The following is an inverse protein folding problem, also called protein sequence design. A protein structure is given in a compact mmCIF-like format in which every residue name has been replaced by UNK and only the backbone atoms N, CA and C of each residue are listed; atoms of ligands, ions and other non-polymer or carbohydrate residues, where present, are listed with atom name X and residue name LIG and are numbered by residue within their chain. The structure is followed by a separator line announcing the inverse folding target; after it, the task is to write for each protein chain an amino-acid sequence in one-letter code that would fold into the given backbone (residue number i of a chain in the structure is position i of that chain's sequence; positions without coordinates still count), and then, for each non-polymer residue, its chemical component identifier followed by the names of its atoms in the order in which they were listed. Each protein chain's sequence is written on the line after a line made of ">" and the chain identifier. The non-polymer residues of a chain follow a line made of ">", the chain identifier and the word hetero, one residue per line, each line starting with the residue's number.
data_IF_695050763546
#
_entry.id   IF_695050763546
#
_cell.length_a   1.000
_cell.length_b   1.000
_cell.length_c   1.000
_cell.angle_alpha   90.00
_cell.angle_beta   90.00
_cell.angle_gamma   90.00
#
_symmetry.space_group_name_H-M   'P 1'
#
loop_
_entity.id
_entity.type
_entity.pdbx_description
1 polymer ?
#
# COMPACT_ATOMS: atom_id res chain seq x y z
N UNK A 1 20.03 -5.06 -30.62
CA UNK A 1 19.13 -4.46 -29.49
C UNK A 1 19.19 -2.52 -29.01
N UNK A 2 19.08 -1.94 -29.62
CA UNK A 2 19.05 -0.63 -29.87
C UNK A 2 19.23 0.56 -28.37
N UNK A 3 20.33 0.59 -27.91
CA UNK A 3 20.18 1.65 -26.50
C UNK A 3 19.75 2.58 -26.67
N UNK A 4 19.91 3.15 -27.62
CA UNK A 4 19.49 4.40 -28.37
C UNK A 4 17.90 5.20 -27.95
N UNK A 5 17.00 4.36 -27.87
CA UNK A 5 15.57 4.58 -27.89
C UNK A 5 15.33 4.84 -25.98
N UNK A 6 16.18 4.20 -25.08
CA UNK A 6 16.39 4.28 -23.72
C UNK A 6 17.10 5.47 -22.87
N UNK A 7 18.05 6.47 -24.36
CA UNK A 7 18.56 7.69 -23.85
C UNK A 7 17.53 9.24 -24.07
N UNK A 8 16.30 8.58 -25.10
CA UNK A 8 15.92 9.71 -25.39
C UNK A 8 14.69 9.17 -23.70
N UNK A 9 14.16 8.74 -23.50
CA UNK A 9 13.41 8.52 -22.58
C UNK A 9 13.72 8.94 -20.97
N UNK A 10 15.03 8.74 -21.03
CA UNK A 10 15.21 9.43 -19.91
C UNK A 10 15.69 11.01 -19.84
N UNK A 11 16.21 11.52 -20.62
CA UNK A 11 16.33 12.81 -20.83
C UNK A 11 15.27 14.14 -20.99
N UNK A 12 13.60 13.26 -20.75
CA UNK A 12 12.44 13.95 -20.98
C UNK A 12 11.66 14.24 -19.36
N UNK A 13 12.43 13.32 -18.91
CA UNK A 13 12.35 13.51 -16.80
C UNK A 13 12.92 14.28 -16.06
N UNK A 14 12.54 15.64 -15.81
CA UNK A 14 13.88 16.10 -15.27
C UNK A 14 13.45 16.07 -13.48
N UNK A 15 12.82 15.34 -13.59
CA UNK A 15 12.12 14.39 -11.82
C UNK A 15 13.21 13.40 -11.52
N UNK A 16 13.66 12.41 -12.69
CA UNK A 16 15.00 11.48 -12.41
C UNK A 16 16.20 11.96 -10.97
N UNK A 17 16.64 13.19 -11.88
CA UNK A 17 17.65 13.93 -11.32
C UNK A 17 17.35 14.56 -9.40
N UNK A 18 15.96 14.97 -9.26
CA UNK A 18 15.36 15.31 -8.13
C UNK A 18 15.11 14.07 -6.49
N UNK A 19 14.84 13.09 -7.65
CA UNK A 19 15.04 11.85 -6.46
C UNK A 19 16.36 11.26 -6.19
N UNK A 20 17.07 11.44 -7.00
CA UNK A 20 18.52 11.02 -6.65
C UNK A 20 19.45 11.94 -5.55
N UNK A 21 19.10 13.53 -5.67
CA UNK A 21 19.36 14.42 -5.23
C UNK A 21 18.94 14.45 -3.91
N UNK A 22 17.82 14.16 -3.40
CA UNK A 22 17.30 14.43 -2.06
C UNK A 22 17.41 13.37 -1.04
N UNK A 23 18.11 11.71 -2.30
CA UNK A 23 18.70 10.91 -1.58
C UNK A 23 20.11 11.02 -0.48
N UNK A 24 20.91 11.86 -1.13
CA UNK A 24 21.65 12.19 -1.25
C UNK A 24 22.50 12.87 -0.01
N UNK A 25 22.02 14.01 0.70
CA UNK A 25 22.09 14.53 1.58
C UNK A 25 21.29 13.88 2.94
N UNK A 26 21.04 12.69 3.26
CA UNK A 26 20.22 12.01 4.57
C UNK A 26 21.66 11.01 4.52
N UNK A 27 22.07 10.62 3.36
CA UNK A 27 22.85 9.33 3.00
C UNK A 27 24.27 10.10 3.70
N UNK A 28 24.73 11.40 3.21
CA UNK A 28 26.15 11.57 3.97
C UNK A 28 26.01 11.59 5.27
N UNK A 29 24.53 12.44 5.86
CA UNK A 29 24.62 12.16 7.15
C UNK A 29 24.44 11.42 7.86
N UNK A 30 24.62 10.22 7.68
CA UNK A 30 24.08 8.72 7.78
C UNK A 30 25.87 8.31 7.89
N UNK A 31 26.10 8.62 6.65
CA UNK A 31 27.47 8.11 7.07
C UNK A 31 28.68 9.01 7.77
N UNK A 32 28.58 10.07 8.01
CA UNK A 32 29.48 11.19 8.65
C UNK A 32 29.20 10.63 10.26
N UNK A 33 27.91 10.60 10.54
CA UNK A 33 27.38 9.66 11.94
C UNK A 33 28.07 8.04 12.29
N UNK A 34 28.05 7.74 11.47
CA UNK A 34 28.24 5.73 11.24
C UNK A 34 29.69 6.07 11.66
N UNK A 35 30.22 7.15 10.86
CA UNK A 35 31.90 7.05 11.09
C UNK A 35 32.18 7.64 12.61
N UNK A 36 31.31 8.40 13.01
CA UNK A 36 31.75 9.25 14.13
C UNK A 36 31.61 8.05 15.23
N UNK A 37 30.59 7.31 14.77
CA UNK A 37 30.04 6.33 16.06
C UNK A 37 31.38 5.08 15.94
N UNK A 38 32.07 4.64 14.01
CA UNK A 38 33.05 3.37 14.46
C UNK A 38 34.26 4.45 14.88
N UNK A 39 34.58 5.33 14.80
CA UNK A 39 35.97 5.74 16.13
C UNK A 39 35.61 5.65 17.53
N UNK A 40 34.28 6.18 18.07
CA UNK A 40 33.96 5.83 18.88
C UNK A 40 34.17 4.56 19.82
N UNK A 41 33.64 3.76 18.85
CA UNK A 41 34.03 1.74 19.15
C UNK A 41 35.66 1.64 18.99
N UNK A 42 36.19 2.52 17.98
CA UNK A 42 37.25 2.30 17.95
C UNK A 42 38.56 2.66 19.41
N UNK A 43 38.13 3.84 19.37
CA UNK A 43 38.92 4.38 20.50
C UNK A 43 38.24 3.56 21.83
N UNK A 44 37.20 3.07 22.69
CA UNK A 44 36.58 2.56 23.28
C UNK A 44 37.16 0.44 23.37
N UNK A 45 38.05 0.23 21.77
CA UNK A 45 38.57 -0.87 21.32
C UNK A 45 40.23 -0.57 21.67
N UNK A 46 40.35 0.39 21.77
CA UNK A 46 41.93 0.49 21.91
C UNK A 46 42.05 0.71 23.23
N UNK A 47 41.41 1.60 23.96
CA UNK A 47 41.66 1.63 25.64
C UNK A 47 41.49 0.38 26.68
N UNK A 48 40.11 -0.13 26.05
CA UNK A 48 40.11 -1.37 26.19
C UNK A 48 40.47 -2.34 26.11
N UNK A 49 41.74 -2.13 25.16
CA UNK A 49 42.36 -3.20 24.86
C UNK A 49 43.58 -4.04 26.03
N UNK A 50 43.40 -3.65 26.92
CA UNK A 50 43.79 -4.17 28.56
C UNK A 50 42.91 -5.71 28.89
N UNK A 51 43.69 -6.46 29.12
CA UNK A 51 43.18 -8.02 29.31
C UNK A 51 41.90 -7.89 30.98
N UNK A 52 41.43 -7.91 30.90
CA UNK A 52 40.29 -8.15 31.46
C UNK A 52 40.23 -9.24 32.28
N UNK A 53 40.24 -9.85 33.45
CA UNK A 53 39.80 -11.58 34.12
C UNK A 53 38.06 -11.09 33.94
N UNK A 54 37.64 -11.98 32.79
CA UNK A 54 36.29 -12.07 33.02
C UNK A 54 35.83 -13.37 33.44
N UNK A 55 35.46 -13.59 34.94
CA UNK A 55 34.93 -14.74 35.05
C UNK A 55 33.52 -15.43 35.17
N UNK A 56 33.77 -16.06 34.15
CA UNK A 56 32.15 -17.08 33.94
C UNK A 56 31.50 -18.65 34.73
N UNK A 57 30.99 -18.00 35.68
CA UNK A 57 30.45 -18.77 36.61
C UNK A 57 31.27 -19.77 37.32
N UNK A 58 32.64 -20.63 36.55
CA UNK A 58 33.52 -21.61 37.42
C UNK A 58 35.18 -20.67 36.53
N UNK A 59 34.93 -20.57 35.26
CA UNK A 59 36.44 -20.07 34.27
C UNK A 59 36.44 -18.88 34.82
N UNK A 60 37.77 -18.48 34.58
CA UNK A 60 38.42 -17.58 34.49
C UNK A 60 39.38 -17.22 33.11
N UNK A 61 38.92 -16.89 31.97
CA UNK A 61 39.72 -16.03 31.08
C UNK A 61 40.17 -14.78 30.94
N UNK A 62 41.72 -14.51 30.32
CA UNK A 62 42.05 -12.79 30.29
C UNK A 62 41.30 -12.34 29.02
N UNK A 63 40.50 -11.80 28.99
CA UNK A 63 39.94 -11.34 27.30
C UNK A 63 39.92 -9.67 27.35
N UNK A 64 39.98 -8.76 26.37
CA UNK A 64 39.25 -7.44 26.79
C UNK A 64 37.45 -7.25 26.13
N UNK A 65 37.68 -5.91 27.62
CA UNK A 65 36.26 -5.83 27.17
C UNK A 65 35.62 -5.50 25.77
N UNK A 66 36.32 -5.12 25.34
CA UNK A 66 36.04 -4.67 23.50
C UNK A 66 35.93 -6.49 22.89
N UNK A 67 36.66 -7.41 23.37
CA UNK A 67 36.32 -8.75 22.27
C UNK A 67 34.94 -8.94 23.17
N UNK A 68 34.55 -9.00 24.42
CA UNK A 68 33.27 -9.44 24.88
C UNK A 68 31.91 -8.78 24.70
N UNK A 69 32.22 -7.29 24.19
CA UNK A 69 30.88 -6.77 24.17
C UNK A 69 30.57 -6.76 22.29
N UNK A 70 32.10 -6.91 21.48
CA UNK A 70 31.67 -7.19 20.09
C UNK A 70 30.99 -8.77 19.63
N UNK A 71 31.82 -9.59 20.39
CA UNK A 71 31.33 -11.35 20.48
C UNK A 71 29.79 -11.08 20.78
N UNK A 72 29.24 -10.57 22.15
CA UNK A 72 28.07 -10.32 22.37
C UNK A 72 27.19 -9.82 21.40
N UNK A 73 27.23 -8.68 20.71
CA UNK A 73 26.84 -8.30 19.87
C UNK A 73 26.46 -8.68 18.65
N UNK A 74 27.89 -9.44 18.38
CA UNK A 74 27.54 -9.59 17.02
C UNK A 74 26.60 -11.02 17.35
N UNK A 75 26.34 -11.92 18.17
CA UNK A 75 25.89 -13.01 18.81
C UNK A 75 23.98 -12.25 18.56
N UNK A 76 24.19 -11.73 19.38
CA UNK A 76 22.68 -10.82 19.42
C UNK A 76 22.22 -10.66 18.07
N UNK A 77 22.99 -9.32 17.50
CA UNK A 77 22.57 -9.76 15.48
C UNK A 77 22.42 -10.34 14.57
N UNK A 78 23.09 -11.57 15.37
CA UNK A 78 22.75 -12.82 14.50
C UNK A 78 21.38 -13.68 14.98
N UNK A 79 21.44 -13.31 16.55
CA UNK A 79 19.76 -13.89 16.78
C UNK A 79 19.04 -12.74 16.02
N UNK A 80 18.95 -11.68 16.25
CA UNK A 80 17.94 -10.90 15.53
C UNK A 80 17.83 -10.70 14.02
N UNK A 81 18.92 -10.96 13.25
CA UNK A 81 18.36 -11.38 11.88
C UNK A 81 18.03 -12.71 11.56
N UNK A 82 17.94 -13.75 12.15
CA UNK A 82 16.89 -15.27 12.04
C UNK A 82 16.05 -14.88 12.89
N UNK A 83 15.61 -14.25 13.70
CA UNK A 83 13.69 -14.13 13.63
C UNK A 83 13.54 -12.72 13.10
N UNK A 84 14.18 -11.78 11.96
CA UNK A 84 13.74 -11.13 11.16
C UNK A 84 13.41 -11.87 10.28
N UNK A 85 14.16 -12.84 9.13
CA UNK A 85 14.30 -13.78 8.40
C UNK A 85 12.65 -14.27 8.73
N UNK A 86 12.51 -15.26 9.65
CA UNK A 86 11.47 -15.59 10.19
C UNK A 86 9.92 -14.78 10.01
N UNK A 87 10.10 -13.87 10.49
CA UNK A 87 9.66 -13.15 10.52
C UNK A 87 8.91 -12.17 8.49
N UNK A 88 10.09 -11.94 8.14
CA UNK A 88 10.13 -11.92 6.40
C UNK A 88 8.80 -13.06 5.74
N UNK A 89 9.18 -14.19 6.16
CA UNK A 89 8.42 -15.53 5.45
C UNK A 89 6.76 -14.74 6.15
N UNK A 90 6.56 -14.92 7.22
CA UNK A 90 5.17 -14.46 7.48
C UNK A 90 4.76 -13.71 6.93
N UNK A 91 5.37 -12.70 6.83
CA UNK A 91 4.99 -11.45 6.16
C UNK A 91 4.79 -11.68 4.20
N UNK A 92 5.24 -12.67 3.67
CA UNK A 92 5.11 -13.02 2.45
C UNK A 92 4.63 -13.51 2.34
N UNK A 93 3.67 -14.50 3.08
CA UNK A 93 2.55 -15.80 2.96
C UNK A 93 1.33 -14.77 3.47
N UNK A 94 1.30 -13.52 4.36
CA UNK A 94 0.75 -12.59 4.46
C UNK A 94 -0.06 -11.82 3.35
N UNK A 95 1.29 -11.51 2.32
CA UNK A 95 0.75 -10.47 1.42
C UNK A 95 0.21 -11.39 0.01
N UNK A 96 0.87 -13.09 -0.22
CA UNK A 96 -0.01 -13.32 -0.77
C UNK A 96 -1.89 -13.79 -0.80
N UNK A 97 -2.27 -13.93 0.83
CA UNK A 97 -3.43 -14.22 1.31
C UNK A 97 -4.48 -12.73 0.93
N UNK A 98 -3.77 -11.61 1.15
CA UNK A 98 -4.25 -10.34 0.94
C UNK A 98 -4.31 -10.13 -0.87
N UNK A 99 -3.29 -10.58 -1.27
CA UNK A 99 -3.23 -10.40 -2.71
C UNK A 99 -4.50 -11.57 -3.56
N UNK A 100 -4.65 -12.59 -2.71
CA UNK A 100 -5.99 -13.70 -2.98
C UNK A 100 -7.72 -13.29 -2.55
N UNK A 101 -7.55 -12.37 -1.66
CA UNK A 101 -8.63 -11.80 -0.93
C UNK A 101 -9.26 -10.77 -1.86
N UNK A 102 -7.96 -9.50 -2.54
CA UNK A 102 -8.58 -8.59 -3.35
C UNK A 102 -8.69 -9.00 -4.28
N UNK A 103 -8.32 -9.99 -4.94
CA UNK A 103 -8.98 -10.70 -6.34
C UNK A 103 -10.41 -11.16 -6.28
N UNK A 104 -10.93 -11.98 -4.92
CA UNK A 104 -11.72 -12.63 -4.54
C UNK A 104 -13.02 -11.27 -4.51
N UNK A 105 -12.76 -10.26 -3.99
CA UNK A 105 -13.31 -8.97 -3.94
C UNK A 105 -13.58 -8.27 -5.13
N UNK A 106 -12.85 -8.52 -6.06
CA UNK A 106 -12.87 -7.54 -7.26
C UNK A 106 -13.59 -8.48 -7.95
N UNK A 107 -14.19 -10.36 -7.61
CA UNK A 107 -14.97 -11.17 -9.03
C UNK A 107 -16.19 -10.68 -8.41
N UNK A 108 -16.22 -10.90 -7.04
CA UNK A 108 -17.37 -11.00 -6.16
C UNK A 108 -18.11 -9.46 -6.88
N UNK A 109 -17.36 -8.03 -7.25
CA UNK A 109 -18.30 -7.15 -7.33
C UNK A 109 -18.23 -7.01 -8.52
N UNK A 110 -17.32 -7.45 -9.35
CA UNK A 110 -18.22 -7.69 -10.81
C UNK A 110 -19.30 -8.29 -10.93
N UNK A 111 -18.88 -9.95 -10.62
CA UNK A 111 -20.35 -10.71 -10.25
C UNK A 111 -21.98 -9.59 -9.92
N UNK A 112 -21.67 -9.09 -8.64
CA UNK A 112 -22.57 -8.10 -8.32
C UNK A 112 -22.99 -7.05 -9.11
N UNK A 113 -22.17 -6.48 -9.98
CA UNK A 113 -22.30 -5.05 -10.76
C UNK A 113 -22.90 -6.03 -12.43
N UNK A 114 -22.93 -7.41 -12.86
CA UNK A 114 -23.25 -8.02 -13.75
C UNK A 114 -24.93 -8.62 -13.37
N UNK A 115 -25.11 -8.58 -12.64
CA UNK A 115 -26.31 -8.94 -11.86
C UNK A 115 -27.17 -8.31 -11.96
N UNK A 116 -26.71 -6.83 -11.85
CA UNK A 116 -27.83 -5.84 -11.35
C UNK A 116 -28.13 -5.15 -13.03
N UNK A 117 -27.41 -5.34 -14.18
CA UNK A 117 -27.38 -5.28 -15.36
C UNK A 117 -28.89 -6.23 -16.21
N UNK A 118 -29.65 -7.22 -15.27
CA UNK A 118 -30.35 -8.19 -15.57
C UNK A 118 -31.45 -7.48 -16.23
N UNK A 119 -32.54 -7.49 -17.49
CA UNK A 119 -33.41 -6.28 -17.83
C UNK A 119 -34.64 -6.90 -16.71
N UNK A 120 -35.59 -5.74 -16.45
CA UNK A 120 -36.44 -5.72 -15.62
C UNK A 120 -37.49 -6.47 -16.64
N UNK A 121 -38.55 -7.59 -15.92
CA UNK A 121 -39.08 -8.56 -16.87
C UNK A 121 -40.64 -7.46 -17.38
N UNK A 122 -40.11 -7.15 -18.32
CA UNK A 122 -41.43 -5.77 -19.07
C UNK A 122 -42.61 -6.96 -19.35
N UNK A 123 -43.57 -6.61 -19.07
CA UNK A 123 -44.78 -7.66 -19.23
C UNK A 123 -44.77 -8.35 -20.32
N UNK A 124 -44.53 -9.35 -21.14
CA UNK A 124 -45.10 -9.80 -22.00
C UNK A 124 -46.35 -9.38 -22.74
N UNK A 125 -47.10 -8.10 -23.31
CA UNK A 125 -47.77 -8.05 -24.13
C UNK A 125 -47.99 -9.26 -25.61
N UNK A 126 -48.79 -10.30 -25.16
CA UNK A 126 -48.63 -11.18 -26.20
C UNK A 126 -49.74 -10.91 -27.30
N UNK A 127 -50.29 -11.27 -28.56
CA UNK A 127 -50.59 -10.65 -29.92
C UNK A 127 -52.21 -10.52 -29.65
N UNK A 128 -52.52 -9.28 -30.28
CA UNK A 128 -54.00 -9.37 -30.62
C UNK A 128 -54.50 -9.67 -31.30
N UNK A 129 -56.11 -10.10 -30.69
CA UNK A 129 -57.64 -10.05 -31.17
C UNK A 129 -58.21 -8.94 -31.03
N UNK A 130 -58.58 -8.41 -31.95
CA UNK A 130 -60.75 -7.89 -31.87
C UNK A 130 -60.94 -6.64 -31.45
N UNK A 131 -61.07 -5.47 -31.70
CA UNK A 131 -62.50 -4.49 -31.77
C UNK A 131 -63.26 -4.99 -30.43
N UNK A 132 -63.64 -3.57 -30.16
CA UNK A 132 -64.67 -2.20 -30.36
C UNK A 132 -64.05 -0.88 -29.74
N UNK A 133 -65.06 -0.27 -30.95
CA UNK A 133 -65.55 0.86 -30.27
C UNK A 133 -65.10 2.22 -29.75
N UNK A 134 -64.32 3.50 -30.40
CA UNK A 134 -64.08 4.64 -29.63
C UNK A 134 -65.46 5.33 -29.29
N UNK A 135 -65.34 6.83 -28.26
CA UNK A 135 -65.37 7.99 -28.66
C UNK A 135 -64.59 8.63 -27.64
N UNK A 136 -63.34 9.18 -28.02
CA UNK A 136 -63.25 10.62 -28.53
C UNK A 136 -64.01 11.81 -27.87
N UNK A 137 -63.10 12.73 -27.49
CA UNK A 137 -63.35 14.11 -26.90
C UNK A 137 -63.35 14.28 -25.07
N UNK A 138 -62.58 14.71 -24.88
CA UNK A 138 -62.67 15.53 -23.46
C UNK A 138 -61.99 16.60 -24.00
N UNK A 139 -61.92 17.97 -24.84
CA UNK A 139 -61.46 18.55 -24.96
C UNK A 139 -61.23 20.00 -23.98
N UNK A 140 -60.10 20.48 -24.02
CA UNK A 140 -58.90 21.21 -23.05
C UNK A 140 -59.85 23.22 -22.91
N UNK A 141 -61.09 23.23 -23.34
CA UNK A 141 -61.42 24.50 -23.99
C UNK A 141 -62.53 25.35 -22.78
N UNK A 142 -62.63 24.22 -21.76
CA UNK A 142 -64.00 25.17 -20.92
C UNK A 142 -63.92 25.04 -19.93
N UNK A 143 -62.19 25.56 -19.12
CA UNK A 143 -62.20 26.88 -18.29
C UNK A 143 -61.61 27.71 -18.36
N UNK A 144 -63.05 28.49 -19.21
CA UNK A 144 -62.76 30.19 -19.30
C UNK A 144 -64.38 30.19 -19.48
N UNK A 145 -65.32 29.97 -18.43
CA UNK A 145 -66.20 31.30 -18.01
C UNK A 145 -66.18 31.78 -16.73
N UNK A 146 -66.83 33.20 -17.10
CA UNK A 146 -66.71 34.17 -15.91
C UNK A 146 -67.99 33.87 -15.18
N UNK A 147 -67.99 34.06 -13.71
CA UNK A 147 -69.34 34.05 -12.59
C UNK A 147 -68.90 35.93 -12.42
N UNK A 148 -69.75 36.84 -12.93
CA UNK A 148 -69.88 38.07 -12.33
C UNK A 148 -70.75 37.76 -10.92
N UNK A 149 -70.52 38.34 -10.18
CA UNK A 149 -71.68 39.32 -9.27
C UNK A 149 -72.08 38.81 -7.85
N UNK A 150 -71.77 39.14 -6.72
CA UNK A 150 -72.69 39.76 -5.90
C UNK A 150 -72.26 38.61 -4.59
N UNK A 151 -71.60 39.67 -2.89
CA UNK A 151 -72.47 41.03 -3.29
C UNK A 151 -72.71 40.92 -1.55
N UNK A 152 -72.14 41.85 -0.70
CA UNK A 152 -72.14 42.21 0.92
C UNK A 152 -71.22 42.18 1.23
#
# INVERSE_FOLDING_TARGET
>A
MNTKKYQSYYDQFPFVDKLRAERRENVLTKLVLALACALLVAIFALQNAGKVVVAFLLWHFEVSLALVILGSTLLGAVFVFLLGLVQQISRGRKIKEYRLRIKELEEQLAALSEKEELPLPVPEAGPGEGEEAFPQELNKDTLNQPTEGAGS
#
